data_IF_742044652030
#
_entry.id   IF_742044652030
#
_cell.length_a   1.000
_cell.length_b   1.000
_cell.length_c   1.000
_cell.angle_alpha   90.00
_cell.angle_beta   90.00
_cell.angle_gamma   90.00
#
_symmetry.space_group_name_H-M   'P 1'
#
loop_
_entity.id
_entity.type
_entity.pdbx_description
1 polymer ?
#
# COMPACT_ATOMS: atom_id res chain seq x y z
N UNK A 1 -27.61 34.80 -29.09
CA UNK A 1 -28.66 34.12 -27.80
C UNK A 1 -29.35 32.96 -28.54
N UNK A 2 -29.53 32.64 -29.50
CA UNK A 2 -30.14 31.29 -29.78
C UNK A 2 -29.05 29.82 -29.82
N UNK A 3 -28.31 30.22 -30.02
CA UNK A 3 -26.86 29.30 -30.50
C UNK A 3 -26.22 29.16 -29.31
N UNK A 4 -25.83 29.97 -28.21
CA UNK A 4 -25.78 29.86 -27.12
C UNK A 4 -26.39 28.81 -25.74
N UNK A 5 -27.82 29.19 -26.05
CA UNK A 5 -28.95 28.52 -25.14
C UNK A 5 -28.73 26.85 -25.58
N UNK A 6 -28.73 26.62 -27.05
CA UNK A 6 -28.39 25.16 -27.32
C UNK A 6 -27.17 24.57 -26.89
N UNK A 7 -25.80 25.18 -26.78
CA UNK A 7 -24.76 24.99 -26.49
C UNK A 7 -25.00 24.97 -25.14
N UNK A 8 -25.59 25.34 -23.66
CA UNK A 8 -26.03 25.51 -22.71
C UNK A 8 -26.65 23.70 -22.55
N UNK A 9 -27.26 23.64 -23.29
CA UNK A 9 -28.16 22.52 -23.09
C UNK A 9 -27.64 21.27 -23.43
N UNK A 10 -26.72 20.91 -24.74
CA UNK A 10 -25.82 20.44 -24.93
C UNK A 10 -24.73 19.71 -23.54
N UNK A 11 -24.17 20.95 -23.10
CA UNK A 11 -23.48 20.87 -22.25
C UNK A 11 -24.00 20.28 -20.86
N UNK A 12 -25.29 20.72 -20.21
CA UNK A 12 -26.00 20.10 -19.38
C UNK A 12 -26.21 18.51 -19.24
N UNK A 13 -26.87 18.29 -20.60
CA UNK A 13 -27.22 16.95 -20.98
C UNK A 13 -25.44 15.80 -21.29
N UNK A 14 -24.14 16.22 -21.78
CA UNK A 14 -23.24 15.73 -21.55
C UNK A 14 -22.95 15.31 -19.53
N UNK A 15 -23.06 16.62 -19.07
CA UNK A 15 -22.89 16.46 -17.73
C UNK A 15 -23.57 15.53 -17.17
N UNK A 16 -25.07 16.04 -17.45
CA UNK A 16 -25.77 14.59 -16.25
C UNK A 16 -25.44 13.04 -16.86
N UNK A 17 -24.78 13.55 -18.27
CA UNK A 17 -24.42 11.84 -18.63
C UNK A 17 -23.17 11.23 -17.75
N UNK A 18 -22.07 11.87 -17.55
CA UNK A 18 -21.25 11.61 -17.15
C UNK A 18 -21.49 11.90 -15.60
N UNK A 19 -22.33 12.41 -14.79
CA UNK A 19 -22.85 12.22 -13.63
C UNK A 19 -23.05 10.46 -13.47
N UNK A 20 -23.78 10.06 -14.10
CA UNK A 20 -24.73 8.62 -14.06
C UNK A 20 -23.71 7.63 -14.13
N UNK A 21 -22.64 7.60 -15.26
CA UNK A 21 -21.43 6.96 -15.24
C UNK A 21 -20.79 6.85 -14.44
N UNK A 22 -19.88 7.84 -13.70
CA UNK A 22 -19.24 8.34 -12.26
C UNK A 22 -20.25 7.51 -11.04
N UNK A 23 -21.52 7.54 -10.93
CA UNK A 23 -22.57 6.90 -10.06
C UNK A 23 -22.08 5.33 -10.21
N UNK A 24 -22.44 4.78 -11.16
CA UNK A 24 -22.34 3.23 -12.00
C UNK A 24 -21.13 2.82 -11.27
N UNK A 25 -19.83 3.41 -11.55
CA UNK A 25 -18.34 3.25 -11.40
C UNK A 25 -18.12 3.32 -9.70
N UNK A 26 -18.49 4.23 -9.23
CA UNK A 26 -18.58 4.30 -7.71
C UNK A 26 -19.50 3.20 -6.99
N UNK A 27 -20.89 2.60 -7.73
CA UNK A 27 -21.52 1.62 -7.10
C UNK A 27 -20.73 0.44 -7.18
N UNK A 28 -20.08 -0.26 -8.40
CA UNK A 28 -19.07 -0.95 -8.65
C UNK A 28 -18.19 -1.21 -7.45
N UNK A 29 -17.44 -0.02 -7.89
CA UNK A 29 -16.60 0.06 -6.47
C UNK A 29 -16.46 -0.13 -5.08
N UNK A 30 -18.13 0.22 -4.82
CA UNK A 30 -18.85 -0.47 -3.28
C UNK A 30 -19.02 -1.74 -3.18
N UNK A 31 -19.18 -2.35 -4.32
CA UNK A 31 -20.45 -3.68 -4.08
C UNK A 31 -18.80 -4.61 -3.89
N UNK A 32 -17.50 -4.57 -4.22
CA UNK A 32 -16.60 -4.94 -3.20
C UNK A 32 -16.16 -6.34 -3.59
N UNK A 33 -16.62 -6.90 -5.14
CA UNK A 33 -16.02 -8.04 -5.81
C UNK A 33 -14.06 -7.22 -5.99
N UNK A 34 -13.18 -6.80 -5.35
CA UNK A 34 -12.06 -7.34 -4.79
C UNK A 34 -11.96 -8.59 -4.25
N UNK A 35 -12.46 -9.95 -4.63
CA UNK A 35 -11.57 -10.96 -4.01
C UNK A 35 -10.03 -10.87 -4.02
N UNK A 36 -9.21 -10.06 -3.44
CA UNK A 36 -8.31 -10.82 -3.41
C UNK A 36 -7.83 -12.45 -3.73
N UNK A 37 -7.82 -12.45 -4.85
CA UNK A 37 -7.20 -14.31 -4.96
C UNK A 37 -5.89 -14.14 -4.61
N UNK A 38 -5.70 -13.93 -3.02
CA UNK A 38 -4.42 -14.28 -2.65
C UNK A 38 -4.24 -15.59 -3.17
N UNK A 39 -3.32 -16.20 -4.17
CA UNK A 39 -2.52 -17.22 -3.98
C UNK A 39 -1.77 -16.74 -3.49
N UNK A 40 -2.26 -18.07 -1.75
CA UNK A 40 -1.11 -18.10 -0.92
C UNK A 40 -0.27 -18.98 -0.82
N UNK A 41 -0.07 -19.14 -2.69
CA UNK A 41 1.03 -20.48 -2.71
C UNK A 41 2.43 -19.92 -2.80
N UNK A 42 2.84 -18.38 -2.40
CA UNK A 42 4.00 -18.28 -2.63
C UNK A 42 5.14 -17.62 -1.19
N UNK A 43 4.18 -17.78 -0.13
CA UNK A 43 4.69 -17.05 1.23
C UNK A 43 6.03 -17.81 1.39
N UNK A 44 7.14 -17.40 0.89
CA UNK A 44 8.19 -17.64 1.24
C UNK A 44 9.14 -17.40 2.58
N UNK A 45 9.33 -18.43 3.27
CA UNK A 45 9.89 -17.78 4.75
C UNK A 45 10.77 -18.58 4.88
N UNK A 46 12.03 -17.46 5.99
CA UNK A 46 13.21 -17.66 6.10
C UNK A 46 13.28 -17.94 7.62
N UNK A 47 13.86 -18.53 8.41
CA UNK A 47 14.46 -18.40 9.77
C UNK A 47 16.20 -18.75 9.73
N UNK A 48 16.19 -17.39 10.71
CA UNK A 48 17.78 -17.36 10.74
C UNK A 48 18.23 -17.36 11.98
N UNK A 49 18.89 -18.45 12.67
CA UNK A 49 19.57 -18.41 13.63
C UNK A 49 20.65 -18.02 14.10
N UNK A 50 21.48 -17.80 13.00
CA UNK A 50 22.78 -17.42 12.62
C UNK A 50 22.81 -16.50 11.28
N UNK A 51 23.32 -14.92 11.50
CA UNK A 51 23.31 -14.41 10.23
C UNK A 51 24.37 -14.46 9.77
N UNK A 52 25.14 -15.31 10.01
CA UNK A 52 26.72 -15.46 9.17
C UNK A 52 26.63 -16.36 7.75
N UNK A 53 25.13 -16.61 7.73
CA UNK A 53 24.88 -17.86 6.76
C UNK A 53 23.69 -17.03 6.15
N UNK A 54 23.17 -16.06 6.21
CA UNK A 54 22.22 -15.44 6.03
C UNK A 54 22.70 -14.93 4.21
N UNK A 55 21.41 -14.80 3.56
CA UNK A 55 21.42 -14.05 2.22
C UNK A 55 21.16 -12.67 2.35
N UNK A 56 21.90 -11.79 2.84
CA UNK A 56 21.51 -11.07 3.27
C UNK A 56 22.50 -9.55 2.43
N UNK A 57 21.58 -8.46 1.92
CA UNK A 57 22.33 -7.66 0.95
C UNK A 57 22.48 -6.42 2.14
N UNK A 58 23.45 -5.99 2.66
CA UNK A 58 24.09 -4.93 3.33
C UNK A 58 24.44 -3.63 2.64
N UNK A 59 24.00 -2.59 3.26
CA UNK A 59 24.30 -1.33 2.99
C UNK A 59 24.08 -0.29 4.25
N UNK A 60 25.16 0.04 4.55
CA UNK A 60 25.71 0.94 5.36
C UNK A 60 26.79 0.51 6.30
N UNK A 61 26.93 0.50 8.06
CA UNK A 61 27.95 0.46 8.96
C UNK A 61 27.66 -1.02 9.74
N UNK A 62 26.68 -1.92 8.87
CA UNK A 62 26.60 -3.08 9.45
C UNK A 62 27.99 -4.15 9.88
N UNK A 63 27.82 -4.56 11.10
CA UNK A 63 28.83 -5.40 11.33
C UNK A 63 27.84 -7.08 11.72
N UNK A 64 28.90 -8.26 11.48
CA UNK A 64 28.36 -9.81 11.88
C UNK A 64 29.12 -10.40 12.61
N UNK A 65 28.76 -10.07 14.30
CA UNK A 65 29.79 -10.31 15.06
C UNK A 65 29.08 -12.21 15.72
N UNK A 66 29.86 -13.22 15.48
CA UNK A 66 29.67 -14.62 15.79
C UNK A 66 28.23 -14.79 15.76
N UNK A 67 27.52 -14.54 14.00
CA UNK A 67 26.32 -14.85 13.92
C UNK A 67 25.34 -13.81 14.32
N UNK A 68 25.68 -13.05 15.03
CA UNK A 68 24.75 -11.68 15.51
C UNK A 68 24.85 -10.57 14.74
N UNK A 69 23.63 -10.01 13.79
CA UNK A 69 23.92 -8.82 13.02
C UNK A 69 23.61 -7.82 13.99
N UNK A 70 24.69 -6.53 13.61
CA UNK A 70 24.55 -4.91 14.39
C UNK A 70 24.28 -4.21 13.52
N UNK A 71 23.31 -3.66 13.27
CA UNK A 71 23.24 -2.58 12.18
C UNK A 71 23.71 -1.56 12.22
N UNK A 72 24.08 -0.98 13.48
CA UNK A 72 25.05 0.11 13.90
C UNK A 72 26.38 -0.10 14.74
N UNK A 73 26.76 -0.83 14.48
CA UNK A 73 27.91 -1.16 14.95
C UNK A 73 28.15 -0.78 16.30
N UNK A 74 27.68 -0.33 17.35
CA UNK A 74 27.05 -0.05 18.33
C UNK A 74 27.12 1.62 18.95
N UNK A 75 27.62 2.30 17.58
CA UNK A 75 27.35 4.02 17.75
C UNK A 75 26.16 4.15 17.32
N UNK A 76 25.99 5.23 17.92
CA UNK A 76 24.68 6.63 18.29
C UNK A 76 24.69 7.04 16.97
N UNK A 77 25.40 6.99 15.98
CA UNK A 77 25.20 8.02 14.62
C UNK A 77 25.69 7.50 13.37
N UNK A 78 25.45 5.74 13.03
CA UNK A 78 25.45 5.09 12.14
C UNK A 78 24.04 4.70 11.96
N UNK A 79 24.21 4.85 10.37
CA UNK A 79 22.80 4.03 10.08
C UNK A 79 23.03 2.45 9.00
N UNK A 80 22.57 1.47 9.61
CA UNK A 80 22.91 0.69 8.42
C UNK A 80 21.31 -0.11 7.90
N UNK A 81 21.37 -0.79 7.31
CA UNK A 81 20.00 -1.38 6.38
C UNK A 81 20.61 -3.25 5.89
N UNK A 82 19.51 -3.92 6.41
CA UNK A 82 20.09 -5.25 6.02
C UNK A 82 18.88 -5.59 4.95
N UNK A 83 18.59 -6.59 4.18
CA UNK A 83 18.02 -6.79 3.23
C UNK A 83 17.93 -7.90 2.93
N UNK A 84 16.77 -9.06 3.15
CA UNK A 84 17.00 -10.13 2.68
C UNK A 84 17.04 -9.82 0.70
N UNK A 85 18.05 -10.57 0.29
CA UNK A 85 18.33 -11.22 -1.30
C UNK A 85 17.46 -11.17 -1.97
N UNK A 86 16.13 -12.27 -1.44
CA UNK A 86 15.31 -12.86 -2.18
C UNK A 86 14.08 -12.36 -2.53
N UNK A 87 14.10 -11.59 -4.14
CA UNK A 87 12.83 -10.73 -4.16
C UNK A 87 11.02 -11.77 -3.70
N UNK A 88 10.57 -10.55 -2.87
CA UNK A 88 9.59 -11.03 -2.57
C UNK A 88 8.38 -10.37 -3.15
N UNK A 89 7.53 -11.23 -3.68
CA UNK A 89 6.23 -10.11 -4.53
C UNK A 89 5.47 -9.91 -3.28
N UNK A 90 5.47 -8.21 -3.19
CA UNK A 90 4.34 -8.09 -2.08
C UNK A 90 2.79 -7.29 -3.11
N UNK A 91 1.84 -8.05 -2.27
CA UNK A 91 0.04 -8.30 -3.48
C UNK A 91 -0.29 -6.46 -2.54
N UNK A 92 0.30 -5.45 -2.85
CA UNK A 92 -0.97 -4.24 -2.10
C UNK A 92 -2.69 -4.51 -2.28
N UNK A 93 -3.24 -4.43 -1.21
CA UNK A 93 -4.59 -3.86 -1.15
C UNK A 93 -4.82 -2.84 -1.79
N UNK A 94 -5.71 -2.86 -2.62
CA UNK A 94 -5.66 -0.96 -2.73
C UNK A 94 -6.36 -0.58 -2.02
N UNK A 95 -6.14 0.70 -1.59
CA UNK A 95 -6.74 1.29 -0.37
C UNK A 95 -8.37 2.00 -0.75
N UNK A 96 -9.13 1.80 -0.06
CA UNK A 96 -10.31 2.44 -0.15
C UNK A 96 -10.36 3.58 0.47
N UNK A 97 -10.64 4.76 -1.02
CA UNK A 97 -10.71 6.18 -0.61
C UNK A 97 -12.27 6.57 0.39
N UNK A 98 -12.49 6.36 1.28
CA UNK A 98 -13.16 6.88 2.78
C UNK A 98 -13.40 8.61 2.55
N UNK A 99 -14.56 8.62 1.64
CA UNK A 99 -15.00 9.92 1.28
C UNK A 99 -15.06 10.78 3.08
N UNK A 100 -13.95 11.74 3.70
CA UNK A 100 -14.65 12.40 4.73
C UNK A 100 -16.39 12.86 4.67
N UNK A 101 -16.83 13.03 5.67
CA UNK A 101 -17.96 14.34 6.01
C UNK A 101 -17.17 15.05 6.96
N UNK A 102 -17.45 15.82 6.12
CA UNK A 102 -16.80 17.39 7.03
C UNK A 102 -17.37 17.71 7.99
N UNK A 103 -16.26 17.46 9.14
CA UNK A 103 -16.03 17.71 10.73
C UNK A 103 -15.75 16.67 11.60
N UNK A 104 -15.07 15.74 11.09
CA UNK A 104 -14.33 14.46 11.88
C UNK A 104 -12.80 14.56 10.90
N UNK A 105 -11.86 15.04 12.28
CA UNK A 105 -10.58 14.59 12.19
C UNK A 105 -9.88 12.94 12.17
N UNK A 106 -9.15 12.78 10.91
CA UNK A 106 -8.49 11.38 10.55
C UNK A 106 -7.93 11.47 11.21
N UNK A 107 -7.41 10.21 12.81
CA UNK A 107 -6.25 10.30 13.35
C UNK A 107 -6.40 7.99 13.03
N UNK A 108 -5.36 7.99 12.14
CA UNK A 108 -4.33 6.38 12.34
C UNK A 108 -4.73 5.63 11.20
N UNK A 109 -3.64 5.00 10.60
CA UNK A 109 -3.69 3.99 9.64
C UNK A 109 -3.97 2.91 10.92
N UNK A 110 -4.54 2.15 11.48
CA UNK A 110 -4.63 0.98 12.13
C UNK A 110 -4.12 -0.47 11.29
N UNK A 111 -3.15 -0.70 12.31
CA UNK A 111 -2.38 -2.14 11.83
C UNK A 111 -3.43 -2.71 13.06
N UNK A 112 -4.21 -3.97 12.32
CA UNK A 112 -4.17 -5.14 13.74
C UNK A 112 -3.20 -5.44 14.22
N UNK A 113 -3.17 -5.68 15.29
CA UNK A 113 -2.07 -6.02 16.33
C UNK A 113 -2.22 -7.20 15.99
N UNK A 114 -1.05 -8.63 15.94
CA UNK A 114 -1.56 -10.06 15.93
C UNK A 114 -1.78 -10.75 17.50
N UNK A 115 -3.38 -10.52 17.83
CA UNK A 115 -3.09 -11.41 19.05
C UNK A 115 -3.03 -12.90 19.21
N UNK A 116 -2.00 -12.97 20.09
CA UNK A 116 -1.50 -13.79 20.81
C UNK A 116 -2.29 -15.02 21.28
#
# INVERSE_FOLDING_TARGET
>A
MAAELKQVKEAETKAKNMEREICKLQKTLADGNCQPEVSSSAATKFVHYNFSKADLYRDGMETLDDGLLHLTNNTNKSTGHALQLTSQEFVFCNVSVARRRPGTSFCGVSFDEPQV
#
